data_IF_026790413065
#
_entry.id   IF_026790413065
#
_cell.length_a   1.000
_cell.length_b   1.000
_cell.length_c   1.000
_cell.angle_alpha   90.00
_cell.angle_beta   90.00
_cell.angle_gamma   90.00
#
_symmetry.space_group_name_H-M   'P 1'
#
loop_
_entity.id
_entity.type
_entity.pdbx_description
1 polymer ?
#
# COMPACT_ATOMS: atom_id res chain seq x y z
N UNK A 1 -45.28 3.19 6.92
CA UNK A 1 -44.96 3.88 7.86
C UNK A 1 -43.98 4.47 7.52
N UNK A 2 -44.36 6.09 7.69
CA UNK A 2 -43.65 7.63 7.38
C UNK A 2 -42.98 7.65 8.07
N UNK A 3 -41.56 7.75 9.23
CA UNK A 3 -41.32 8.47 9.83
C UNK A 3 -40.44 9.56 9.48
N UNK A 4 -40.75 11.05 9.18
CA UNK A 4 -40.43 12.37 9.15
C UNK A 4 -39.32 12.54 9.84
N UNK A 5 -38.03 13.23 9.81
CA UNK A 5 -36.99 13.65 10.50
C UNK A 5 -36.97 15.27 10.46
N UNK A 6 -37.88 15.77 11.23
CA UNK A 6 -37.34 17.25 11.84
C UNK A 6 -36.27 17.93 11.71
N UNK A 7 -35.90 18.92 11.21
CA UNK A 7 -34.96 19.74 11.03
C UNK A 7 -35.24 20.75 12.15
N UNK A 8 -34.38 21.14 13.07
CA UNK A 8 -34.26 21.86 14.00
C UNK A 8 -33.60 23.37 14.16
N UNK A 9 -34.01 24.48 13.03
CA UNK A 9 -33.40 25.41 13.05
C UNK A 9 -33.09 26.42 14.57
N UNK A 10 -32.15 26.25 15.36
CA UNK A 10 -32.07 27.58 16.09
C UNK A 10 -31.02 28.62 15.76
N UNK A 11 -32.07 29.99 15.18
CA UNK A 11 -31.20 31.26 14.75
C UNK A 11 -31.19 32.11 16.40
N UNK A 12 -29.31 32.38 16.67
CA UNK A 12 -29.23 33.36 17.57
C UNK A 12 -28.93 34.21 17.13
N UNK A 13 -29.97 35.59 17.35
CA UNK A 13 -29.27 36.92 17.16
C UNK A 13 -29.20 37.79 18.33
N UNK A 14 -28.11 38.26 18.63
CA UNK A 14 -27.82 39.73 19.58
C UNK A 14 -26.11 40.06 19.65
N UNK A 15 -26.03 41.33 19.31
CA UNK A 15 -26.57 42.40 19.15
C UNK A 15 -25.12 43.35 20.53
N UNK A 16 -24.43 43.80 19.84
CA UNK A 16 -23.49 44.81 19.96
C UNK A 16 -23.13 45.34 21.40
N UNK A 17 -22.12 46.92 21.98
CA UNK A 17 -21.80 47.42 20.92
C UNK A 17 -20.51 48.23 21.35
N UNK A 18 -20.07 49.09 20.46
CA UNK A 18 -18.87 49.81 20.06
C UNK A 18 -18.65 50.74 21.84
N UNK A 19 -17.21 50.30 21.82
CA UNK A 19 -16.27 51.45 22.67
C UNK A 19 -15.12 52.05 22.13
N UNK A 20 -15.36 53.31 21.98
CA UNK A 20 -14.06 53.99 21.49
C UNK A 20 -12.74 53.97 22.65
N UNK A 21 -11.72 53.89 22.51
CA UNK A 21 -10.92 54.46 23.48
C UNK A 21 -9.48 54.93 22.65
N UNK A 22 -8.52 55.97 22.73
CA UNK A 22 -7.77 56.82 22.15
C UNK A 22 -6.58 56.69 22.06
N UNK A 23 -5.99 56.87 21.79
CA UNK A 23 -4.18 56.91 21.49
C UNK A 23 -3.09 57.03 22.79
N UNK A 24 -2.23 56.34 22.62
CA UNK A 24 -1.23 56.54 23.05
C UNK A 24 0.30 56.36 22.37
N UNK A 25 0.87 57.17 22.06
CA UNK A 25 2.27 57.19 21.28
C UNK A 25 3.07 56.88 22.68
N UNK A 26 4.20 55.77 22.47
CA UNK A 26 4.67 55.21 23.07
C UNK A 26 6.28 55.07 22.10
N UNK A 27 7.35 55.65 21.99
CA UNK A 27 8.33 55.09 21.49
C UNK A 27 9.11 54.03 22.58
N UNK A 28 9.50 53.33 21.93
CA UNK A 28 10.01 51.91 22.90
C UNK A 28 10.74 50.99 21.63
N UNK A 29 12.02 51.21 22.09
CA UNK A 29 13.16 49.87 21.50
C UNK A 29 12.82 49.06 20.73
N UNK A 30 13.06 48.64 19.62
CA UNK A 30 13.19 47.51 19.28
C UNK A 30 13.88 46.39 19.66
N UNK A 31 13.06 45.59 19.49
CA UNK A 31 13.49 44.14 19.96
C UNK A 31 14.59 43.61 19.41
N UNK A 32 15.85 43.16 19.57
CA UNK A 32 16.89 42.27 18.40
C UNK A 32 16.32 41.22 18.21
N UNK A 33 16.11 40.62 17.06
CA UNK A 33 15.33 39.65 16.67
C UNK A 33 16.25 38.31 16.70
N UNK A 34 16.09 37.30 17.31
CA UNK A 34 16.71 36.36 17.79
C UNK A 34 16.63 35.61 16.61
N UNK A 35 17.69 34.54 16.27
CA UNK A 35 17.39 34.02 14.86
C UNK A 35 16.12 32.85 15.33
N UNK A 36 15.34 32.95 14.49
CA UNK A 36 14.31 32.29 14.32
C UNK A 36 15.31 30.36 14.10
N UNK A 37 15.22 29.60 15.48
CA UNK A 37 15.23 28.58 14.96
C UNK A 37 14.35 27.98 13.76
N UNK A 38 15.19 27.33 12.59
CA UNK A 38 14.69 26.73 11.71
C UNK A 38 13.82 25.92 11.70
N UNK A 39 12.74 25.53 12.32
CA UNK A 39 12.04 23.64 13.08
C UNK A 39 12.83 23.39 11.46
N UNK A 40 13.01 22.48 11.76
CA UNK A 40 13.74 21.33 10.70
C UNK A 40 12.35 20.72 10.65
N UNK A 41 11.53 21.26 9.60
CA UNK A 41 10.50 19.79 9.49
C UNK A 41 11.07 18.55 8.92
N UNK A 42 10.65 17.91 9.74
CA UNK A 42 11.24 16.35 9.37
C UNK A 42 10.44 15.39 7.91
N UNK A 43 10.13 16.10 6.87
CA UNK A 43 9.63 15.51 5.82
C UNK A 43 10.66 15.48 4.71
N UNK A 44 11.55 15.03 4.59
CA UNK A 44 12.56 14.56 3.62
C UNK A 44 12.67 13.07 3.92
N UNK A 45 10.97 12.19 3.15
CA UNK A 45 11.33 11.30 2.82
C UNK A 45 12.12 11.13 1.45
N UNK A 46 13.15 10.81 1.68
CA UNK A 46 13.78 10.73 0.38
C UNK A 46 13.42 9.69 -0.57
N UNK A 47 14.12 9.69 -2.12
CA UNK A 47 12.74 8.78 -2.90
C UNK A 47 13.33 7.41 -2.01
N UNK A 48 11.68 6.41 -1.96
CA UNK A 48 11.11 5.27 -1.44
C UNK A 48 12.03 4.53 -2.71
N UNK A 49 13.25 3.73 -2.00
CA UNK A 49 14.19 2.84 -3.16
C UNK A 49 13.16 1.25 -2.30
N UNK A 50 12.59 1.19 -3.18
CA UNK A 50 11.54 -0.15 -3.26
C UNK A 50 12.64 -1.40 -3.43
N UNK A 51 12.32 -2.26 -2.57
CA UNK A 51 13.44 -3.59 -2.75
C UNK A 51 13.25 -3.97 -4.21
N UNK A 52 14.12 -4.79 -4.58
CA UNK A 52 14.26 -5.22 -6.00
C UNK A 52 13.42 -6.94 -5.97
N UNK A 53 12.49 -7.08 -6.85
CA UNK A 53 11.87 -8.64 -6.68
C UNK A 53 12.14 -9.14 -7.58
N UNK A 54 12.73 -10.11 -7.37
CA UNK A 54 13.04 -11.71 -7.92
C UNK A 54 11.58 -12.56 -8.54
N UNK A 55 11.42 -12.66 -9.38
CA UNK A 55 9.83 -13.85 -9.71
C UNK A 55 10.56 -15.19 -10.50
N UNK A 56 10.36 -15.74 -9.68
CA UNK A 56 9.86 -17.37 -9.76
C UNK A 56 9.21 -17.84 -10.62
N UNK A 57 9.10 -18.54 -11.74
CA UNK A 57 7.95 -18.54 -12.58
C UNK A 57 8.53 -20.10 -13.67
N UNK A 58 7.56 -20.79 -14.04
CA UNK A 58 8.13 -21.68 -15.04
C UNK A 58 8.20 -21.04 -16.79
N UNK A 59 9.30 -21.50 -17.49
CA UNK A 59 9.37 -20.41 -18.26
C UNK A 59 7.91 -20.44 -19.58
N UNK A 60 7.25 -21.36 -19.46
CA UNK A 60 6.06 -21.55 -20.35
C UNK A 60 4.95 -20.81 -20.03
N UNK A 61 5.05 -19.76 -18.58
CA UNK A 61 3.72 -19.05 -17.41
C UNK A 61 3.73 -17.57 -18.86
N UNK A 62 3.07 -17.30 -19.39
CA UNK A 62 2.58 -16.40 -20.04
C UNK A 62 2.23 -15.63 -18.81
N UNK A 63 0.97 -15.76 -18.40
CA UNK A 63 0.72 -14.34 -17.14
C UNK A 63 1.46 -13.95 -15.77
N UNK A 64 2.55 -15.25 -15.73
CA UNK A 64 3.53 -14.67 -14.98
C UNK A 64 4.83 -13.15 -15.48
N UNK A 65 5.31 -13.57 -16.68
CA UNK A 65 5.59 -12.60 -17.27
C UNK A 65 5.00 -11.18 -17.63
N UNK A 66 3.45 -11.35 -17.95
CA UNK A 66 2.95 -10.43 -17.81
C UNK A 66 3.07 -9.34 -16.22
N UNK A 67 2.64 -10.28 -15.48
CA UNK A 67 2.79 -10.02 -14.04
C UNK A 67 3.88 -8.83 -13.72
N UNK A 68 5.37 -9.79 -14.37
CA UNK A 68 6.57 -9.48 -13.76
C UNK A 68 6.65 -8.15 -14.71
N UNK A 69 6.17 -8.19 -15.72
CA UNK A 69 6.43 -6.57 -16.90
C UNK A 69 5.30 -5.22 -15.95
N UNK A 70 4.03 -6.13 -15.82
CA UNK A 70 3.28 -4.80 -14.81
C UNK A 70 4.01 -4.35 -13.83
N UNK A 71 5.02 -5.19 -12.87
CA UNK A 71 5.63 -4.94 -11.76
C UNK A 71 6.53 -3.61 -12.39
N UNK A 72 7.41 -3.86 -13.28
CA UNK A 72 8.19 -3.04 -13.77
C UNK A 72 7.83 -1.64 -14.15
N UNK A 73 6.56 -1.64 -14.77
CA UNK A 73 5.99 -0.10 -15.09
C UNK A 73 4.86 0.22 -14.41
N UNK A 74 5.11 -0.53 -13.06
CA UNK A 74 4.67 0.36 -11.81
C UNK A 74 5.85 0.81 -11.17
N UNK A 75 7.41 0.21 -11.25
CA UNK A 75 8.13 1.09 -10.66
C UNK A 75 9.02 0.22 -10.08
N UNK A 76 8.71 -0.86 -10.23
CA UNK A 76 9.61 -2.12 -9.29
C UNK A 76 10.96 -2.65 -10.15
N UNK A 77 11.91 -2.43 -9.89
CA UNK A 77 12.87 -3.48 -10.27
C UNK A 77 12.86 -4.75 -10.15
N UNK A 78 12.96 -5.43 -11.32
CA UNK A 78 12.50 -7.13 -11.59
C UNK A 78 12.95 -7.80 -11.85
N UNK A 79 13.40 -9.00 -11.56
CA UNK A 79 14.07 -10.14 -12.12
C UNK A 79 13.34 -11.41 -12.46
N UNK A 80 13.08 -12.16 -13.41
CA UNK A 80 12.82 -13.34 -13.79
C UNK A 80 13.73 -14.53 -13.79
N UNK A 81 13.32 -15.24 -13.19
CA UNK A 81 14.06 -16.32 -12.97
C UNK A 81 13.27 -17.59 -12.91
N UNK A 82 13.31 -18.71 -14.41
CA UNK A 82 13.24 -19.44 -14.52
C UNK A 82 12.80 -20.23 -13.92
N UNK A 83 11.81 -21.29 -13.65
CA UNK A 83 12.33 -22.47 -12.82
C UNK A 83 11.08 -23.83 -13.33
N UNK A 84 11.53 -24.89 -13.50
CA UNK A 84 10.50 -25.97 -13.87
C UNK A 84 10.15 -26.75 -12.77
N UNK A 85 10.24 -26.68 -11.53
CA UNK A 85 10.50 -27.16 -10.50
C UNK A 85 9.29 -26.05 -9.20
N UNK A 86 8.27 -25.52 -10.11
CA UNK A 86 8.09 -24.34 -9.28
C UNK A 86 7.23 -24.95 -7.54
N UNK A 87 6.62 -25.82 -7.24
CA UNK A 87 6.40 -26.81 -6.23
C UNK A 87 7.70 -26.63 -4.92
N UNK A 88 9.03 -26.64 -5.73
CA UNK A 88 9.84 -27.26 -4.58
C UNK A 88 10.18 -25.22 -4.37
N UNK A 89 10.48 -24.40 -5.23
CA UNK A 89 10.56 -23.34 -5.12
C UNK A 89 9.78 -22.73 -3.71
N UNK A 90 7.94 -23.12 -3.91
CA UNK A 90 6.86 -22.97 -2.64
C UNK A 90 7.37 -23.06 -1.66
N UNK A 91 7.46 -24.73 -1.54
CA UNK A 91 7.79 -25.23 -0.33
C UNK A 91 9.19 -24.72 0.45
N UNK A 92 10.20 -24.66 -0.67
CA UNK A 92 11.27 -23.76 0.54
C UNK A 92 11.46 -22.04 0.67
N UNK A 93 10.05 -21.70 0.09
CA UNK A 93 9.78 -20.33 0.75
C UNK A 93 9.04 -20.38 1.73
N UNK A 94 7.97 -21.31 2.34
CA UNK A 94 7.07 -21.47 2.90
C UNK A 94 5.99 -21.15 2.21
N UNK A 95 5.48 -21.53 1.45
CA UNK A 95 3.96 -20.67 0.70
C UNK A 95 3.20 -21.63 0.92
N UNK A 96 2.09 -21.78 1.53
CA UNK A 96 1.39 -22.08 2.09
C UNK A 96 0.14 -22.98 0.78
N UNK A 97 -0.20 -24.11 1.07
CA UNK A 97 -0.22 -24.77 -0.21
C UNK A 97 -2.22 -23.78 -0.69
N UNK A 98 -2.44 -23.78 -0.04
CA UNK A 98 -3.47 -22.94 0.25
C UNK A 98 -4.30 -21.50 -0.72
N UNK A 99 -2.85 -20.91 -0.37
CA UNK A 99 -2.20 -19.83 -1.14
C UNK A 99 -1.36 -20.18 -2.45
N UNK A 100 -1.16 -21.12 -2.59
CA UNK A 100 -0.15 -21.80 -4.21
C UNK A 100 -1.14 -21.14 -5.58
N UNK A 101 -0.12 -20.48 -6.06
CA UNK A 101 -0.94 -19.67 -7.30
C UNK A 101 -0.13 -20.36 -8.51
N UNK A 102 0.44 -19.58 -9.57
CA UNK A 102 1.11 -20.33 -10.88
C UNK A 102 2.85 -19.43 -10.59
N UNK A 103 3.09 -18.45 -9.92
CA UNK A 103 4.67 -17.72 -9.48
C UNK A 103 4.82 -17.09 -8.23
N UNK A 104 6.08 -16.92 -7.65
CA UNK A 104 6.54 -16.83 -6.61
C UNK A 104 7.59 -15.83 -6.55
N UNK A 105 7.17 -14.83 -6.18
CA UNK A 105 7.86 -13.40 -5.99
C UNK A 105 9.31 -13.35 -4.47
N UNK A 106 10.28 -13.10 -4.89
CA UNK A 106 10.57 -12.32 -3.59
C UNK A 106 10.85 -10.71 -3.63
N UNK A 107 10.58 -9.79 -2.39
CA UNK A 107 10.93 -8.95 -2.16
C UNK A 107 11.44 -8.36 -0.96
N UNK A 108 12.46 -8.06 -0.47
CA UNK A 108 13.53 -8.41 0.69
C UNK A 108 13.13 -9.62 1.72
N UNK A 109 12.50 -9.54 2.55
CA UNK A 109 12.32 -10.72 3.45
C UNK A 109 10.87 -11.32 3.16
N UNK A 110 10.31 -10.71 2.30
CA UNK A 110 8.63 -11.25 1.97
C UNK A 110 7.94 -11.95 0.72
N UNK A 111 7.27 -12.92 0.89
CA UNK A 111 7.46 -13.51 0.01
C UNK A 111 5.95 -13.06 -1.13
N UNK A 112 5.51 -13.04 -1.96
CA UNK A 112 4.08 -12.47 -3.13
C UNK A 112 3.98 -13.76 -3.93
N UNK A 113 2.96 -14.20 -3.53
CA UNK A 113 2.48 -15.14 -4.39
C UNK A 113 1.56 -15.28 -5.30
N UNK A 114 1.35 -15.74 -6.48
CA UNK A 114 0.20 -15.34 -7.76
C UNK A 114 0.18 -13.51 -8.06
N UNK A 115 -0.93 -13.36 -8.61
CA UNK A 115 -1.33 -12.20 -8.99
C UNK A 115 -1.63 -10.88 -8.28
N UNK A 116 -0.80 -10.98 -7.51
CA UNK A 116 -0.94 -9.87 -5.80
C UNK A 116 -1.20 -8.46 -6.51
N UNK A 117 -1.91 -7.58 -6.78
CA UNK A 117 -1.74 -6.11 -6.67
C UNK A 117 -0.51 -5.26 -6.47
N UNK A 118 -0.19 -4.68 -7.26
CA UNK A 118 0.93 -3.84 -7.05
C UNK A 118 1.71 -2.94 -6.19
N UNK A 119 -0.71 -2.36 -5.88
CA UNK A 119 -0.44 -1.38 -4.63
C UNK A 119 -0.15 -2.26 -3.71
N UNK A 120 -0.68 -3.58 -3.38
CA UNK A 120 -0.48 -4.29 -2.12
C UNK A 120 0.69 -4.77 -1.86
N UNK A 121 1.81 -5.31 -2.79
CA UNK A 121 2.91 -5.24 -2.60
C UNK A 121 3.75 -3.67 -2.35
N UNK A 122 3.57 -2.46 -2.97
CA UNK A 122 3.94 -1.66 -2.30
C UNK A 122 3.69 -1.11 -0.81
N UNK A 123 2.60 -1.34 -0.33
CA UNK A 123 1.80 -1.21 0.86
C UNK A 123 2.15 -1.94 2.08
N UNK A 124 2.56 -3.66 2.15
CA UNK A 124 3.59 -4.52 2.27
C UNK A 124 4.92 -4.14 2.47
N UNK A 125 5.88 -3.65 1.27
CA UNK A 125 7.33 -3.14 1.25
C UNK A 125 7.06 -1.73 1.56
N UNK A 126 6.56 -0.78 1.95
CA UNK A 126 6.25 -0.13 3.14
C UNK A 126 5.95 -0.05 4.19
N UNK A 127 5.26 -0.90 5.02
CA UNK A 127 4.87 -1.01 6.08
C UNK A 127 5.66 -1.83 6.97
N UNK A 128 6.34 -2.72 6.39
CA UNK A 128 6.67 -3.71 6.99
C UNK A 128 6.64 -4.30 7.95
N UNK A 129 5.57 -5.00 7.77
CA UNK A 129 4.59 -5.55 9.10
C UNK A 129 4.94 -6.66 9.81
N UNK A 130 5.33 -6.48 11.32
CA UNK A 130 5.82 -7.98 11.87
C UNK A 130 5.01 -8.60 11.78
N UNK A 131 5.66 -9.90 11.79
CA UNK A 131 4.99 -11.21 11.42
C UNK A 131 4.29 -11.95 10.58
N UNK A 132 4.06 -10.81 9.69
CA UNK A 132 4.04 -11.09 8.34
C UNK A 132 5.10 -12.01 7.45
N UNK A 133 5.36 -13.44 7.00
CA UNK A 133 6.34 -13.49 6.04
C UNK A 133 5.79 -13.43 4.71
N UNK A 134 4.51 -13.42 3.96
CA UNK A 134 4.42 -13.08 2.89
C UNK A 134 3.13 -12.69 2.60
N UNK A 135 2.83 -12.08 1.46
CA UNK A 135 1.13 -11.92 0.95
C UNK A 135 0.97 -12.74 -0.59
N UNK A 136 -0.72 -13.74 -0.48
CA UNK A 136 -0.92 -13.98 -1.71
C UNK A 136 -2.30 -13.90 -2.28
N UNK A 137 -2.43 -14.25 -3.82
CA UNK A 137 -3.92 -14.39 -4.37
C UNK A 137 -3.82 -15.67 -4.49
N UNK A 138 -4.88 -16.49 -4.10
CA UNK A 138 -4.95 -17.85 -3.87
C UNK A 138 -5.41 -17.91 -5.74
N UNK A 139 -4.91 -19.36 -6.45
CA UNK A 139 -4.87 -19.22 -8.21
C UNK A 139 -4.86 -18.35 -8.85
N UNK A 140 -5.69 -17.66 -10.09
CA UNK A 140 -5.37 -16.81 -11.05
C UNK A 140 -6.49 -16.08 -11.50
N UNK A 141 -7.06 -15.53 -10.55
CA UNK A 141 -8.39 -14.37 -10.93
C UNK A 141 -8.02 -13.66 -11.91
N UNK A 142 -8.97 -13.73 -13.28
CA UNK A 142 -9.72 -12.67 -13.98
C UNK A 142 -9.70 -11.48 -13.58
N UNK A 143 -8.93 -10.57 -14.24
CA UNK A 143 -8.66 -8.96 -14.11
C UNK A 143 -7.76 -9.15 -12.96
N UNK A 144 -6.83 -9.77 -11.97
CA UNK A 144 -5.94 -9.50 -11.60
C UNK A 144 -4.35 -9.26 -12.12
N UNK A 145 -3.44 -8.61 -11.88
CA UNK A 145 -1.93 -8.01 -12.44
C UNK A 145 -1.52 -8.96 -13.39
N UNK A 146 -1.37 -9.37 -14.84
CA UNK A 146 -1.29 -10.14 -15.67
C UNK A 146 -2.40 -10.71 -15.97
N UNK A 147 -4.01 -10.97 -15.55
CA UNK A 147 -4.62 -11.83 -15.82
C UNK A 147 -5.15 -11.30 -16.40
N UNK A 148 -5.25 -10.13 -17.24
CA UNK A 148 -6.41 -9.14 -17.93
C UNK A 148 -6.87 -9.96 -18.51
N UNK A 149 -8.25 -9.50 -19.16
CA UNK A 149 -8.56 -9.94 -20.28
C UNK A 149 -9.83 -9.15 -20.96
N UNK A 150 -9.80 -9.53 -22.85
CA UNK A 150 -10.10 -7.89 -23.50
C UNK A 150 -11.07 -7.61 -23.29
N UNK A 151 -12.43 -8.48 -22.36
CA UNK A 151 -13.59 -8.06 -22.14
C UNK A 151 -13.91 -7.10 -20.75
N UNK A 152 -12.63 -6.77 -20.30
CA UNK A 152 -12.56 -6.12 -19.05
C UNK A 152 -13.29 -6.89 -17.82
N UNK A 153 -13.97 -8.21 -17.91
CA UNK A 153 -13.97 -9.14 -16.86
C UNK A 153 -13.15 -9.07 -15.57
N UNK A 154 -13.50 -8.96 -14.08
CA UNK A 154 -13.15 -9.13 -13.28
C UNK A 154 -13.88 -10.01 -12.08
N UNK A 155 -13.22 -11.41 -11.76
CA UNK A 155 -13.46 -12.00 -10.80
C UNK A 155 -13.48 -11.50 -9.25
N UNK A 156 -13.95 -11.60 -8.49
CA UNK A 156 -13.75 -11.41 -7.04
C UNK A 156 -12.47 -12.16 -6.73
N UNK A 157 -11.26 -11.10 -5.79
CA UNK A 157 -10.39 -11.94 -5.00
C UNK A 157 -9.88 -11.19 -3.45
N UNK A 158 -9.01 -11.80 -2.55
CA UNK A 158 -8.63 -10.66 -1.45
C UNK A 158 -7.32 -11.66 -1.47
N UNK A 159 -6.58 -10.46 -1.38
CA UNK A 159 -5.11 -10.87 -0.70
C UNK A 159 -5.03 -11.40 0.79
N UNK A 160 -4.65 -12.27 0.84
CA UNK A 160 -4.21 -13.19 1.86
C UNK A 160 -2.73 -12.80 2.45
N UNK A 161 -2.42 -12.51 3.76
CA UNK A 161 -1.10 -12.55 4.32
C UNK A 161 -1.17 -14.19 4.86
N UNK A 162 0.48 -14.66 5.03
CA UNK A 162 0.79 -15.83 5.94
C UNK A 162 2.17 -15.66 6.91
N UNK A 163 2.00 -16.45 8.10
CA UNK A 163 2.97 -15.81 8.90
C UNK A 163 3.91 -17.14 8.43
N UNK A 164 5.34 -17.08 9.55
CA UNK A 164 6.21 -17.84 8.97
C UNK A 164 5.95 -19.08 9.86
N UNK A 165 5.36 -19.72 10.43
CA UNK A 165 4.14 -20.87 10.51
C UNK A 165 2.80 -21.52 9.71
N UNK A 166 2.72 -20.55 8.56
CA UNK A 166 1.93 -20.92 7.65
C UNK A 166 0.58 -21.00 7.72
N UNK A 167 0.60 -19.73 9.09
CA UNK A 167 -1.03 -19.32 9.08
C UNK A 167 -1.68 -18.41 8.42
N UNK A 168 -2.46 -18.53 7.37
CA UNK A 168 -3.29 -17.73 6.75
C UNK A 168 -4.68 -16.71 6.99
N UNK A 169 -4.33 -15.69 7.35
CA UNK A 169 -5.20 -14.74 7.42
C UNK A 169 -5.86 -13.48 6.15
N UNK A 170 -6.56 -12.82 6.26
CA UNK A 170 -6.79 -11.54 4.75
C UNK A 170 -5.63 -10.53 5.63
N UNK A 171 -5.13 -9.94 4.28
CA UNK A 171 -4.15 -9.23 4.61
C UNK A 171 -4.72 -7.75 4.56
N UNK A 172 -4.42 -6.95 5.71
CA UNK A 172 -4.99 -5.17 6.21
C UNK A 172 -3.36 -4.76 7.08
N UNK A 173 -3.81 -3.59 6.41
CA UNK A 173 -2.85 -2.69 7.37
C UNK A 173 -3.41 -1.42 7.27
#
# INVERSE_FOLDING_TARGET
MTTSFRLNRRVFLAGGPAAASLALVGCGSAPERAPSERASSPNSAGPITLEPITVYRDPSCGCCEAWARAAQDAGFRTTVVDRSDMPAIKRRYGVPEELSSCHTSLAGNYVIEGHVPLAEVRRLLTAKPEGVKGIGVPGMPLGSPGMEVPDGRIEPFVVMAFDAAGRVTRFQL
#
